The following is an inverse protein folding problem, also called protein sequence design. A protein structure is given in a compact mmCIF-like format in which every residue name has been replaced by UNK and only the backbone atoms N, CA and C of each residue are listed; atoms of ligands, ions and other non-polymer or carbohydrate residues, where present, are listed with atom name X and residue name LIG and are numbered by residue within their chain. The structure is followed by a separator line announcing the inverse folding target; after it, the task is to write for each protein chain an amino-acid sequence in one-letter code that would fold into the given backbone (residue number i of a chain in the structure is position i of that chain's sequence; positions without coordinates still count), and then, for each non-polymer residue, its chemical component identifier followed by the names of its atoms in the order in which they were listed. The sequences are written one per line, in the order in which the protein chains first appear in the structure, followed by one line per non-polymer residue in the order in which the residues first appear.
data_IF_036910946578
#
_entry.id   IF_036910946578
#
_cell.length_a   1.000
_cell.length_b   1.000
_cell.length_c   1.000
_cell.angle_alpha   90.00
_cell.angle_beta   90.00
_cell.angle_gamma   90.00
#
_symmetry.space_group_name_H-M   'P 1'
#
loop_
_entity.id
_entity.type
_entity.pdbx_description
1 polymer ?
#
# COMPACT_ATOMS: atom_id res chain seq x y z
N UNK A 1 0.78 4.00 32.27
CA UNK A 1 1.32 3.80 30.93
C UNK A 1 1.05 4.18 29.88
N UNK A 2 2.06 5.40 29.33
CA UNK A 2 2.27 5.48 27.47
C UNK A 2 2.73 4.26 26.81
N UNK A 3 2.27 3.67 26.12
CA UNK A 3 2.62 3.31 24.75
C UNK A 3 3.12 4.11 23.95
N UNK A 4 4.12 4.54 24.17
CA UNK A 4 4.92 5.15 22.92
C UNK A 4 5.03 3.95 21.36
N UNK A 5 4.04 4.57 20.66
CA UNK A 5 3.61 3.84 19.25
C UNK A 5 5.39 4.58 18.19
N UNK A 6 6.49 3.69 18.43
CA UNK A 6 7.23 3.34 17.45
C UNK A 6 6.83 3.62 15.60
N UNK A 7 7.06 4.32 15.07
CA UNK A 7 6.96 4.86 13.83
C UNK A 7 7.95 3.58 13.53
N UNK A 8 7.62 2.86 12.59
CA UNK A 8 9.29 2.22 11.62
C UNK A 8 8.71 2.93 10.54
N UNK A 9 9.97 3.56 9.92
CA UNK A 9 10.44 4.14 8.17
C UNK A 9 10.42 3.40 7.03
N UNK A 10 9.91 3.28 6.48
CA UNK A 10 9.44 2.54 4.80
C UNK A 10 10.38 3.23 3.92
N UNK A 11 11.28 2.81 3.33
CA UNK A 11 12.11 3.33 2.09
C UNK A 11 10.84 3.19 1.19
N UNK A 12 10.84 3.98 0.31
CA UNK A 12 9.92 4.71 -0.93
C UNK A 12 10.46 3.66 -1.91
N UNK A 13 12.04 3.09 -2.06
CA UNK A 13 11.91 2.02 -2.90
C UNK A 13 11.26 0.73 -2.75
N UNK A 14 11.08 0.61 -1.78
CA UNK A 14 10.34 -0.53 -1.10
C UNK A 14 8.61 0.24 -1.30
N UNK A 15 7.99 0.55 -1.59
CA UNK A 15 6.66 0.79 -2.26
C UNK A 15 6.63 1.53 -3.59
N UNK A 16 6.11 -0.17 -4.61
CA UNK A 16 5.25 0.35 -5.74
C UNK A 16 4.23 1.32 -5.74
N UNK A 17 4.20 2.73 -6.80
CA UNK A 17 2.99 3.04 -6.97
C UNK A 17 3.20 3.08 -8.49
N UNK A 18 1.35 2.97 -8.69
CA UNK A 18 1.43 2.77 -10.18
C UNK A 18 0.34 3.76 -10.12
N UNK A 19 0.64 4.81 -11.29
CA UNK A 19 -0.69 5.19 -11.92
C UNK A 19 -1.82 4.64 -12.80
N UNK A 20 -2.85 4.34 -12.32
CA UNK A 20 -3.85 3.88 -12.96
C UNK A 20 -5.15 4.49 -13.81
N UNK A 21 -5.29 4.51 -14.85
CA UNK A 21 -6.72 4.61 -15.29
C UNK A 21 -8.24 4.67 -14.73
N UNK A 22 -9.05 5.54 -13.62
CA UNK A 22 -10.03 5.38 -13.70
C UNK A 22 -11.00 4.26 -14.22
N UNK A 23 -11.45 3.11 -13.80
CA UNK A 23 -12.34 2.65 -14.49
C UNK A 23 -13.96 2.88 -13.93
N UNK A 24 -14.68 3.68 -14.85
CA UNK A 24 -16.23 4.47 -15.04
C UNK A 24 -16.40 4.71 -16.49
N UNK A 25 -17.94 4.97 -16.57
CA UNK A 25 -18.82 5.43 -17.16
C UNK A 25 -18.60 6.89 -17.53
N UNK A 26 -17.47 7.59 -18.42
CA UNK A 26 -17.00 8.48 -17.83
C UNK A 26 -17.13 9.71 -18.53
N UNK A 27 -18.00 11.10 -18.41
CA UNK A 27 -18.36 12.03 -19.59
C UNK A 27 -17.03 12.37 -19.50
N UNK A 28 -17.08 14.08 -20.07
CA UNK A 28 -15.67 14.60 -20.70
C UNK A 28 -14.41 14.77 -20.16
N UNK A 29 -14.28 14.52 -18.64
CA UNK A 29 -13.40 15.09 -17.71
C UNK A 29 -13.12 13.36 -17.10
N UNK A 30 -13.35 12.17 -17.65
CA UNK A 30 -12.57 10.85 -16.61
C UNK A 30 -11.77 10.30 -17.45
N UNK A 31 -11.75 10.86 -19.06
CA UNK A 31 -11.30 9.75 -19.99
C UNK A 31 -9.86 10.83 -20.39
N UNK A 32 -9.42 11.95 -19.30
CA UNK A 32 -8.32 12.36 -19.48
C UNK A 32 -7.08 12.32 -18.89
N UNK A 33 -7.30 12.05 -17.33
CA UNK A 33 -6.43 11.89 -16.42
C UNK A 33 -6.69 10.51 -15.49
N UNK A 34 -5.22 10.06 -14.96
CA UNK A 34 -5.07 8.91 -14.72
C UNK A 34 -5.27 9.40 -12.99
N UNK A 35 -6.61 9.28 -12.69
CA UNK A 35 -6.71 10.28 -11.28
C UNK A 35 -7.07 8.89 -10.02
N UNK A 36 -6.46 7.79 -10.69
CA UNK A 36 -6.31 6.58 -9.70
C UNK A 36 -5.62 6.16 -9.27
N UNK A 37 -4.45 5.63 -7.89
CA UNK A 37 -3.38 5.22 -7.56
C UNK A 37 -3.25 3.68 -7.51
N UNK A 38 -2.81 3.11 -7.73
CA UNK A 38 -2.64 1.82 -7.35
C UNK A 38 -1.09 1.64 -6.29
N UNK A 39 -1.36 1.25 -5.22
CA UNK A 39 0.19 0.91 -4.28
C UNK A 39 0.38 -0.13 -3.96
N UNK A 40 1.20 -0.90 -4.12
CA UNK A 40 1.85 -2.02 -3.91
C UNK A 40 3.12 -1.80 -2.59
N UNK A 41 3.13 -3.22 -2.09
CA UNK A 41 4.09 -3.21 -0.99
C UNK A 41 4.37 -4.58 -0.55
N UNK A 42 5.79 -5.44 -0.88
CA UNK A 42 5.80 -6.55 -0.79
C UNK A 42 6.35 -7.04 0.89
N UNK A 43 5.44 -7.37 1.77
CA UNK A 43 5.69 -7.22 3.07
C UNK A 43 6.54 -8.57 2.96
N UNK A 44 6.92 -9.33 2.71
CA UNK A 44 7.67 -10.24 2.70
C UNK A 44 9.36 -10.03 2.44
N UNK A 45 9.21 -9.74 1.50
CA UNK A 45 10.60 -8.69 1.01
C UNK A 45 10.81 -7.70 1.63
N UNK A 46 10.03 -6.94 2.39
CA UNK A 46 10.54 -5.51 3.19
C UNK A 46 11.70 -5.59 4.05
N UNK A 47 12.02 -4.67 4.12
CA UNK A 47 12.89 -4.20 5.72
C UNK A 47 12.30 -4.28 6.85
N UNK A 48 10.95 -4.88 7.41
CA UNK A 48 10.17 -4.60 8.34
C UNK A 48 10.95 -5.92 9.10
N UNK A 49 10.44 -5.55 10.41
CA UNK A 49 11.01 -6.52 11.56
C UNK A 49 10.25 -7.85 11.33
N UNK A 50 10.86 -9.05 11.33
CA UNK A 50 10.06 -10.25 11.38
C UNK A 50 8.20 -10.44 12.13
N UNK A 51 8.56 -9.41 13.45
CA UNK A 51 7.45 -9.41 13.98
C UNK A 51 6.60 -8.52 13.49
N UNK A 52 6.71 -7.24 12.79
CA UNK A 52 6.05 -7.30 11.74
C UNK A 52 5.44 -7.65 10.54
N UNK A 53 6.23 -8.63 10.15
CA UNK A 53 5.85 -9.13 8.84
C UNK A 53 4.74 -10.12 9.34
N UNK A 54 4.82 -11.21 10.29
CA UNK A 54 4.44 -12.14 11.13
C UNK A 54 2.62 -11.42 10.90
N UNK A 55 2.76 -10.29 12.24
CA UNK A 55 1.34 -9.27 12.62
C UNK A 55 0.71 -8.94 11.07
N UNK A 56 1.51 -8.43 9.89
CA UNK A 56 0.91 -8.70 8.87
C UNK A 56 -0.28 -9.55 8.16
N UNK A 57 1.09 -10.45 7.77
CA UNK A 57 0.28 -11.74 7.41
C UNK A 57 -0.88 -12.18 7.99
N UNK A 58 -1.02 -12.53 9.10
CA UNK A 58 -1.80 -13.19 10.10
C UNK A 58 -3.08 -12.03 9.91
N UNK A 59 -2.97 -10.95 9.16
CA UNK A 59 -4.66 -10.37 9.36
C UNK A 59 -4.86 -10.72 8.06
N UNK A 60 -6.48 -10.96 8.29
CA UNK A 60 -7.33 -11.33 7.37
C UNK A 60 -7.89 -10.40 6.31
N UNK A 61 -7.32 -9.42 6.04
CA UNK A 61 -7.09 -8.36 4.59
C UNK A 61 -7.38 -8.47 3.59
N UNK A 62 -8.59 -8.39 2.70
CA UNK A 62 -8.93 -8.61 1.29
C UNK A 62 -7.76 -7.97 0.46
N UNK A 63 -7.12 -6.96 1.12
CA UNK A 63 -5.67 -6.42 0.07
C UNK A 63 -4.43 -6.90 0.34
N UNK A 64 -4.09 -7.84 1.26
CA UNK A 64 -2.87 -8.49 1.11
C UNK A 64 -3.31 -10.09 0.43
N UNK A 65 -2.55 -9.93 -0.07
CA UNK A 65 -1.99 -11.25 -1.59
C UNK A 65 -1.42 -11.85 -1.27
#
# INVERSE_FOLDING_TARGET
MIVARRRTPIPESEVEITAVRSQGAGGQNVNKVSSAIHLRFDVAASSLSDAHKARLLALSDSRLT
#
